data_IF_289355494600
#
_entry.id   IF_289355494600
#
_cell.length_a   1.000
_cell.length_b   1.000
_cell.length_c   1.000
_cell.angle_alpha   90.00
_cell.angle_beta   90.00
_cell.angle_gamma   90.00
#
_symmetry.space_group_name_H-M   'P 1'
#
loop_
_entity.id
_entity.type
_entity.pdbx_description
1 polymer ?
#
# COMPACT_ATOMS: atom_id res chain seq x y z
N UNK A 1 4.40 -33.58 15.01
CA UNK A 1 4.57 -33.52 13.44
C UNK A 1 4.13 -32.67 12.21
N UNK A 2 4.89 -31.48 12.05
CA UNK A 2 4.19 -30.64 11.12
C UNK A 2 5.46 -30.95 9.88
N UNK A 3 5.29 -31.74 8.77
CA UNK A 3 5.51 -31.95 7.82
C UNK A 3 6.16 -30.47 6.72
N UNK A 4 7.07 -29.53 6.65
CA UNK A 4 7.71 -28.67 6.24
C UNK A 4 8.01 -29.12 4.89
N UNK A 5 6.51 -29.72 4.33
CA UNK A 5 6.69 -30.00 2.88
C UNK A 5 7.25 -28.57 2.01
N UNK A 6 8.48 -28.32 1.74
CA UNK A 6 8.44 -27.24 0.90
C UNK A 6 8.02 -27.21 -0.50
N UNK A 7 7.20 -26.29 -0.49
CA UNK A 7 6.17 -26.38 -2.17
C UNK A 7 7.18 -26.13 -3.41
N UNK A 8 6.88 -26.47 -4.12
CA UNK A 8 7.83 -26.29 -5.53
C UNK A 8 8.25 -24.60 -6.05
N UNK A 9 9.26 -24.60 -7.23
CA UNK A 9 9.30 -23.47 -6.38
C UNK A 9 8.51 -22.65 -7.67
N UNK A 10 7.74 -23.10 -8.42
CA UNK A 10 6.76 -22.41 -9.70
C UNK A 10 5.45 -22.53 -8.29
N UNK A 11 4.82 -22.85 -7.22
CA UNK A 11 4.05 -22.81 -6.45
C UNK A 11 4.26 -22.09 -5.50
N UNK A 12 5.62 -21.73 -5.40
CA UNK A 12 5.81 -20.21 -4.39
C UNK A 12 5.53 -19.28 -4.82
N UNK A 13 6.53 -19.07 -6.30
CA UNK A 13 6.28 -17.83 -7.10
C UNK A 13 4.56 -17.26 -7.41
N UNK A 14 3.64 -18.98 -7.65
CA UNK A 14 2.48 -18.11 -7.72
C UNK A 14 1.74 -17.75 -6.50
N UNK A 15 2.33 -18.00 -5.23
CA UNK A 15 1.59 -17.68 -3.82
C UNK A 15 2.42 -16.12 -3.73
N UNK A 16 3.12 -15.81 -4.84
CA UNK A 16 3.91 -14.34 -4.12
C UNK A 16 2.42 -13.50 -5.14
N UNK A 17 2.44 -13.85 -6.50
CA UNK A 17 1.45 -13.69 -7.63
C UNK A 17 0.00 -13.43 -7.29
N UNK A 18 -0.33 -14.49 -6.61
CA UNK A 18 -1.65 -14.35 -6.02
C UNK A 18 -1.96 -12.95 -5.32
N UNK A 19 -1.17 -12.75 -4.40
CA UNK A 19 -0.93 -11.44 -3.20
C UNK A 19 -0.60 -10.72 -4.12
N UNK A 20 -0.12 -10.37 -4.92
CA UNK A 20 0.52 -8.97 -6.02
C UNK A 20 -0.66 -8.73 -6.74
N UNK A 21 -1.81 -9.63 -7.49
CA UNK A 21 -2.87 -9.86 -7.83
C UNK A 21 -4.01 -8.78 -6.84
N UNK A 22 -3.83 -9.43 -5.92
CA UNK A 22 -4.84 -8.82 -5.15
C UNK A 22 -4.81 -7.18 -4.68
N UNK A 23 -3.20 -6.55 -4.88
CA UNK A 23 -3.19 -5.02 -4.56
C UNK A 23 -2.84 -4.87 -6.19
N UNK A 24 -3.29 -5.38 -7.18
CA UNK A 24 -3.16 -4.72 -8.69
C UNK A 24 -1.87 -4.08 -9.23
N UNK A 25 -0.70 -5.13 -8.49
CA UNK A 25 0.33 -4.98 -8.72
C UNK A 25 1.29 -5.66 -9.92
N UNK A 26 0.55 -6.56 -10.53
CA UNK A 26 0.72 -7.70 -11.58
C UNK A 26 0.62 -6.95 -12.61
N UNK A 27 1.27 -6.74 -13.85
CA UNK A 27 1.63 -6.84 -15.06
C UNK A 27 0.81 -7.73 -15.96
N UNK A 28 0.99 -7.79 -17.13
CA UNK A 28 0.18 -8.34 -17.82
C UNK A 28 0.69 -9.66 -18.14
N UNK A 29 2.01 -9.68 -19.00
CA UNK A 29 2.29 -10.92 -18.28
C UNK A 29 2.75 -11.86 -17.21
N UNK A 30 3.09 -11.45 -15.97
CA UNK A 30 2.62 -11.94 -15.17
C UNK A 30 1.46 -12.50 -15.13
N UNK A 31 0.20 -11.73 -15.23
CA UNK A 31 -0.86 -12.01 -15.38
C UNK A 31 -1.09 -13.67 -15.78
N UNK A 32 -0.80 -13.35 -17.00
CA UNK A 32 -1.01 -14.56 -18.09
C UNK A 32 -0.18 -15.80 -17.50
N UNK A 33 1.17 -15.31 -17.18
CA UNK A 33 1.89 -16.67 -16.79
C UNK A 33 1.01 -17.23 -15.14
N UNK A 34 0.77 -16.63 -14.26
CA UNK A 34 -0.23 -17.00 -13.13
C UNK A 34 -1.19 -17.62 -13.26
N UNK A 35 -1.94 -17.50 -14.58
CA UNK A 35 -3.37 -18.37 -14.88
C UNK A 35 -2.24 -19.14 -15.49
N UNK A 36 -1.61 -19.22 -16.58
CA UNK A 36 -1.08 -20.58 -17.10
C UNK A 36 -0.51 -21.60 -15.98
N UNK A 37 -0.09 -21.19 -14.53
CA UNK A 37 -0.05 -21.96 -13.84
C UNK A 37 -1.02 -22.43 -12.75
N UNK A 38 -2.41 -21.92 -12.58
CA UNK A 38 -3.66 -21.92 -12.02
C UNK A 38 -4.32 -23.11 -13.33
N UNK A 39 -4.29 -23.32 -13.92
CA UNK A 39 -4.57 -24.23 -15.29
C UNK A 39 -4.33 -25.41 -15.27
N UNK A 40 -2.82 -25.54 -14.69
CA UNK A 40 -2.46 -27.01 -14.35
C UNK A 40 -2.20 -27.45 -13.24
N UNK A 41 -1.93 -26.12 -12.40
CA UNK A 41 -1.79 -26.46 -10.46
C UNK A 41 -2.65 -26.41 -9.75
N UNK A 42 -3.95 -27.74 -9.07
CA UNK A 42 -4.70 -27.79 -8.17
C UNK A 42 -4.81 -27.38 -6.65
N UNK A 43 -2.98 -27.36 -6.71
CA UNK A 43 -2.93 -26.87 -4.77
C UNK A 43 -3.21 -25.00 -5.30
N UNK A 44 -2.46 -24.27 -6.15
CA UNK A 44 -2.70 -23.57 -6.55
C UNK A 44 -4.08 -22.78 -6.91
N UNK A 45 -4.57 -23.44 -7.12
CA UNK A 45 -5.92 -22.90 -7.35
C UNK A 45 -6.63 -23.06 -6.25
N UNK A 46 -6.95 -24.07 -5.66
CA UNK A 46 -7.42 -24.33 -4.45
C UNK A 46 -6.98 -23.53 -2.85
N UNK A 47 -5.81 -22.69 -2.98
CA UNK A 47 -5.35 -21.60 -2.22
C UNK A 47 -6.13 -20.11 -3.03
N UNK A 48 -6.18 -20.01 -4.41
CA UNK A 48 -6.69 -19.07 -5.05
C UNK A 48 -8.12 -18.75 -4.18
N UNK A 49 -8.93 -20.33 -4.27
CA UNK A 49 -10.66 -19.97 -3.98
C UNK A 49 -10.51 -19.83 -2.56
N UNK A 50 -9.92 -20.38 -1.42
CA UNK A 50 -10.06 -20.24 -0.41
C UNK A 50 -9.85 -19.16 0.14
N UNK A 51 -8.66 -18.16 -0.33
CA UNK A 51 -8.19 -17.13 -0.23
C UNK A 51 -9.59 -15.96 -0.42
N UNK A 52 -10.10 -16.08 -1.21
CA UNK A 52 -11.25 -15.34 -2.04
C UNK A 52 -12.27 -15.73 -1.96
N UNK A 53 -12.88 -16.89 -0.93
CA UNK A 53 -13.88 -17.15 -0.08
C UNK A 53 -13.64 -16.73 1.08
N UNK A 54 -12.52 -16.63 2.05
CA UNK A 54 -12.18 -15.40 3.28
C UNK A 54 -12.70 -14.63 3.20
N UNK A 55 -11.85 -13.63 1.77
CA UNK A 55 -12.30 -12.36 1.49
C UNK A 55 -13.86 -12.02 1.68
N UNK A 56 -14.60 -12.89 0.81
CA UNK A 56 -16.47 -12.78 0.86
C UNK A 56 -16.32 -12.53 2.17
N UNK A 57 -15.93 -13.76 3.19
CA UNK A 57 -16.77 -13.99 4.56
C UNK A 57 -16.32 -12.64 5.21
N UNK A 58 -15.41 -12.40 5.02
CA UNK A 58 -14.57 -11.03 5.85
C UNK A 58 -15.37 -9.62 5.48
N UNK A 59 -16.18 -9.49 3.86
CA UNK A 59 -16.64 -8.78 3.38
C UNK A 59 -18.01 -8.75 3.72
N UNK A 60 -18.70 -10.01 3.84
CA UNK A 60 -20.08 -10.04 4.37
C UNK A 60 -20.25 -10.01 5.85
N UNK A 61 -19.08 -10.41 6.34
CA UNK A 61 -19.64 -10.14 7.92
C UNK A 61 -19.00 -9.09 8.38
N UNK A 62 -18.80 -7.76 8.02
CA UNK A 62 -18.53 -6.53 8.23
C UNK A 62 -19.39 -5.41 7.79
N UNK A 63 -20.34 -5.10 8.48
CA UNK A 63 -21.21 -4.12 8.30
C UNK A 63 -20.61 -3.23 7.43
N UNK A 64 -20.98 -2.27 6.37
CA UNK A 64 -20.71 -0.88 5.98
C UNK A 64 -21.16 0.05 7.10
N UNK A 65 -19.55 0.68 7.11
CA UNK A 65 -19.71 1.93 8.01
C UNK A 65 -20.76 3.00 7.46
N UNK A 66 -21.44 3.48 8.63
CA UNK A 66 -22.55 4.64 8.25
C UNK A 66 -21.88 5.72 7.70
N UNK A 67 -22.71 6.38 7.03
CA UNK A 67 -21.57 7.49 6.11
C UNK A 67 -21.26 8.79 7.23
N UNK A 68 -21.73 8.98 8.61
CA UNK A 68 -21.58 9.78 9.53
C UNK A 68 -19.72 9.60 10.29
N UNK A 69 -19.79 8.17 10.70
CA UNK A 69 -18.94 7.50 11.01
C UNK A 69 -17.56 7.55 10.13
N UNK A 70 -18.24 7.16 8.79
CA UNK A 70 -16.78 7.28 7.58
C UNK A 70 -16.15 8.75 7.54
N UNK A 71 -17.02 9.71 7.38
CA UNK A 71 -16.62 11.17 7.60
C UNK A 71 -15.75 11.92 8.36
N UNK A 72 -16.09 10.98 9.94
CA UNK A 72 -15.47 11.79 10.97
C UNK A 72 -14.26 10.85 11.23
N UNK A 73 -14.14 9.60 10.91
CA UNK A 73 -12.78 8.88 10.68
C UNK A 73 -11.95 9.26 9.68
N UNK A 74 -12.42 9.90 8.43
CA UNK A 74 -11.92 10.42 7.32
C UNK A 74 -11.20 11.30 7.79
N UNK A 75 -11.89 12.83 8.39
CA UNK A 75 -11.60 13.87 9.13
C UNK A 75 -10.21 13.78 10.19
N UNK A 76 -10.20 12.77 10.93
CA UNK A 76 -9.34 11.93 11.68
C UNK A 76 -7.54 11.73 11.12
N UNK A 77 -8.40 10.91 9.68
CA UNK A 77 -7.38 10.73 8.80
C UNK A 77 -6.17 11.91 8.60
N UNK A 78 -7.17 12.46 8.05
CA UNK A 78 -6.45 13.66 7.23
C UNK A 78 -5.59 15.21 8.64
N UNK A 79 -6.25 15.02 9.58
CA UNK A 79 -6.12 15.77 10.25
C UNK A 79 -4.52 15.13 11.31
N UNK A 80 -4.55 13.99 11.24
CA UNK A 80 -3.00 13.46 11.87
C UNK A 80 -2.02 13.13 10.40
N UNK A 81 -2.63 13.02 9.02
CA UNK A 81 -1.43 12.75 8.30
C UNK A 81 -1.46 14.09 7.63
N UNK A 82 -2.01 15.39 7.40
CA UNK A 82 -1.36 16.93 7.34
C UNK A 82 -0.62 17.19 8.53
N UNK A 83 -0.79 17.11 9.72
CA UNK A 83 0.10 17.58 10.90
C UNK A 83 1.70 17.25 10.90
N UNK A 84 1.83 15.94 10.29
CA UNK A 84 3.54 15.91 9.52
C UNK A 84 4.08 16.43 8.13
N UNK A 85 3.26 17.13 7.97
CA UNK A 85 3.65 18.08 6.64
C UNK A 85 4.06 19.27 6.70
N UNK A 86 3.42 19.95 7.73
CA UNK A 86 3.23 21.86 7.79
C UNK A 86 4.82 21.89 8.62
N UNK A 87 5.87 21.36 8.24
CA UNK A 87 6.69 21.94 8.73
C UNK A 87 7.20 23.40 8.57
N UNK A 88 6.98 23.81 9.48
CA UNK A 88 6.99 25.57 9.35
C UNK A 88 8.34 25.93 8.99
N UNK A 89 8.41 27.31 8.60
CA UNK A 89 9.74 27.28 7.53
C UNK A 89 10.16 28.47 8.85
N UNK A 90 11.64 27.20 8.90
CA UNK A 90 12.23 27.99 10.34
C UNK A 90 12.86 29.73 9.91
N UNK A 91 12.96 29.84 11.47
CA UNK A 91 13.96 31.58 11.33
C UNK A 91 15.40 31.30 11.03
N UNK A 92 15.75 30.59 10.08
CA UNK A 92 16.72 30.26 9.60
C UNK A 92 17.08 31.35 8.57
N UNK A 93 15.17 31.18 7.70
CA UNK A 93 15.48 31.88 6.18
C UNK A 93 15.14 33.43 5.83
N UNK A 94 14.73 33.84 7.03
CA UNK A 94 14.35 35.15 7.81
C UNK A 94 16.14 36.10 8.02
N UNK A 95 17.03 35.35 8.14
CA UNK A 95 18.50 36.08 8.60
C UNK A 95 18.96 35.72 7.16
N UNK A 96 19.10 35.27 6.48
CA UNK A 96 20.02 34.97 4.90
C UNK A 96 19.80 36.02 4.26
N UNK A 97 18.37 36.79 4.10
CA UNK A 97 18.04 38.42 3.26
C UNK A 97 18.36 39.64 4.36
N UNK A 98 18.24 39.04 5.38
CA UNK A 98 19.32 40.16 6.43
C UNK A 98 20.48 40.59 5.94
N UNK A 99 21.09 39.40 6.00
CA UNK A 99 23.08 39.54 5.79
C UNK A 99 23.14 40.06 4.39
N UNK A 100 21.81 39.96 3.37
CA UNK A 100 22.52 39.99 1.83
C UNK A 100 21.97 41.33 1.60
N UNK A 101 21.12 42.07 2.31
CA UNK A 101 20.69 43.48 2.01
C UNK A 101 22.01 44.29 2.70
N UNK A 102 22.47 44.23 3.70
CA UNK A 102 23.89 44.64 4.65
C UNK A 102 24.81 44.17 3.87
N UNK A 103 25.53 43.82 3.15
CA UNK A 103 26.46 43.53 1.82
C UNK A 103 26.39 44.81 0.50
N UNK A 104 24.73 45.06 0.08
CA UNK A 104 24.54 45.77 -0.69
C UNK A 104 24.89 47.48 -0.92
N UNK A 105 24.66 47.51 0.75
CA UNK A 105 25.09 49.33 1.08
C UNK A 105 25.85 49.53 1.39
N UNK A 106 27.52 48.21 1.20
CA UNK A 106 29.00 48.92 1.64
C UNK A 106 29.66 48.70 0.34
N UNK A 107 29.12 49.05 -0.80
CA UNK A 107 29.44 49.03 -2.04
C UNK A 107 28.85 49.83 -3.30
N UNK A 108 28.18 51.02 -2.68
CA UNK A 108 28.32 52.09 -3.28
C UNK A 108 28.97 53.52 -2.04
#
# INVERSE_FOLDING_TARGET
MSRETSLPAACQRAQVQLSERKRGELDLAQQAALEAHLSSCETCRRLERGTAKLADLLRRGTPPLEASTRAAVWQRIEAESGAGAAGAPGRRWLWGFALACACALLVV
#
